data_IF_068486414096
#
_entry.id   IF_068486414096
#
_cell.length_a   1.000
_cell.length_b   1.000
_cell.length_c   1.000
_cell.angle_alpha   90.00
_cell.angle_beta   90.00
_cell.angle_gamma   90.00
#
_symmetry.space_group_name_H-M   'P 1'
#
loop_
_entity.id
_entity.type
_entity.pdbx_description
1 polymer ?
#
# COMPACT_ATOMS: atom_id res chain seq x y z
N UNK A 1 31.96 -18.20 2.48
CA UNK A 1 32.05 -18.14 3.71
C UNK A 1 30.40 -18.51 3.95
N UNK A 2 30.19 -19.39 4.01
CA UNK A 2 28.90 -19.94 5.12
C UNK A 2 28.76 -19.55 6.15
N UNK A 3 28.24 -18.57 6.40
CA UNK A 3 27.43 -18.16 8.06
C UNK A 3 26.34 -19.02 8.36
N UNK A 4 26.88 -20.25 8.86
CA UNK A 4 26.30 -21.38 9.68
C UNK A 4 25.39 -20.25 10.86
N UNK A 5 24.10 -20.07 9.99
CA UNK A 5 22.80 -19.35 11.07
C UNK A 5 22.66 -20.70 12.08
N UNK A 6 23.04 -20.56 13.40
CA UNK A 6 23.10 -21.07 14.62
C UNK A 6 21.50 -21.76 14.78
N UNK A 7 20.98 -22.50 15.02
CA UNK A 7 19.74 -23.46 14.75
C UNK A 7 19.12 -23.55 16.03
N UNK A 8 19.61 -23.23 17.02
CA UNK A 8 19.61 -24.16 18.25
C UNK A 8 18.50 -23.28 19.64
N UNK A 9 18.49 -21.73 19.10
CA UNK A 9 17.65 -20.88 20.08
C UNK A 9 16.29 -20.97 19.84
N UNK A 10 15.22 -20.78 20.11
CA UNK A 10 14.02 -20.62 19.60
C UNK A 10 13.85 -18.72 19.78
N UNK A 11 13.20 -18.45 18.57
CA UNK A 11 13.24 -17.08 18.16
C UNK A 11 12.61 -16.12 19.10
N UNK A 12 13.26 -15.16 19.49
CA UNK A 12 12.09 -14.38 20.69
C UNK A 12 10.93 -13.87 20.19
N UNK A 13 9.50 -14.56 20.15
CA UNK A 13 8.14 -13.95 19.90
C UNK A 13 7.81 -12.69 20.50
N UNK A 14 7.91 -11.85 19.74
CA UNK A 14 7.69 -10.69 19.92
C UNK A 14 6.34 -10.63 21.45
N UNK A 15 6.36 -9.36 21.95
CA UNK A 15 5.08 -9.30 22.97
C UNK A 15 3.93 -8.76 22.42
N UNK A 16 2.80 -8.82 22.92
CA UNK A 16 1.33 -8.41 22.25
C UNK A 16 1.50 -7.09 22.15
N UNK A 17 1.05 -6.85 21.00
CA UNK A 17 0.96 -5.47 20.72
C UNK A 17 -0.39 -4.83 21.22
N UNK A 18 -0.46 -3.62 21.51
CA UNK A 18 -1.28 -3.15 21.95
C UNK A 18 -1.55 -1.59 21.13
N UNK A 19 -3.21 -0.81 21.43
CA UNK A 19 -3.11 0.29 21.06
C UNK A 19 -3.83 0.20 19.97
N UNK A 20 -4.21 1.62 19.40
CA UNK A 20 -5.18 1.58 18.38
C UNK A 20 -4.58 0.82 17.05
N UNK A 21 -3.62 0.19 16.37
CA UNK A 21 -3.27 -0.67 15.64
C UNK A 21 -3.82 -2.20 15.61
N UNK A 22 -3.94 -2.63 16.80
CA UNK A 22 -4.10 -3.38 17.34
C UNK A 22 -6.00 -4.16 17.38
N UNK A 23 -6.57 -3.33 16.15
CA UNK A 23 -8.01 -3.64 16.26
C UNK A 23 -8.50 -4.72 15.83
N UNK A 24 -10.01 -4.99 16.16
CA UNK A 24 -11.12 -5.82 15.56
C UNK A 24 -12.11 -5.16 15.02
N UNK A 25 -12.71 -6.16 14.17
CA UNK A 25 -13.68 -5.82 13.76
C UNK A 25 -15.02 -4.75 14.58
N UNK A 26 -14.55 -5.41 15.59
CA UNK A 26 -16.04 -4.72 16.84
C UNK A 26 -15.63 -4.04 17.29
N UNK A 27 -14.71 -3.36 17.54
CA UNK A 27 -13.80 -2.22 17.89
C UNK A 27 -14.00 -0.82 16.90
N UNK A 28 -13.79 -0.87 15.71
CA UNK A 28 -13.57 -0.19 14.46
C UNK A 28 -15.11 0.70 14.56
N UNK A 29 -15.20 1.48 14.59
CA UNK A 29 -16.07 2.62 14.23
C UNK A 29 -16.09 2.99 12.62
N UNK A 30 -17.19 3.17 11.86
CA UNK A 30 -17.41 3.40 10.80
C UNK A 30 -16.16 4.60 9.82
N UNK A 31 -15.90 5.28 10.71
CA UNK A 31 -15.38 6.27 10.05
C UNK A 31 -13.52 6.71 10.32
N UNK A 32 -12.91 5.26 11.61
CA UNK A 32 -11.96 5.19 11.61
C UNK A 32 -11.13 4.95 10.12
N UNK A 33 -9.83 5.26 10.13
CA UNK A 33 -9.35 5.92 8.88
C UNK A 33 -9.48 6.65 7.95
N UNK A 34 -10.76 7.19 8.12
CA UNK A 34 -11.25 8.55 7.09
C UNK A 34 -10.96 9.44 7.24
N UNK A 35 -10.28 10.11 6.31
CA UNK A 35 -9.61 11.54 6.12
C UNK A 35 -10.38 11.99 5.65
N UNK A 36 -11.41 12.91 5.07
CA UNK A 36 -12.09 13.67 4.32
C UNK A 36 -11.00 14.86 3.50
N UNK A 37 -11.23 14.93 2.24
CA UNK A 37 -10.56 16.17 1.63
C UNK A 37 -10.91 17.42 1.96
N UNK A 38 -10.30 18.21 2.53
CA UNK A 38 -11.13 19.59 2.53
C UNK A 38 -11.30 20.11 0.94
N UNK A 39 -12.00 21.44 0.78
CA UNK A 39 -11.99 21.91 -0.08
C UNK A 39 -10.75 22.72 -0.40
N UNK A 40 -9.86 23.80 0.78
CA UNK A 40 -9.16 24.46 0.19
C UNK A 40 -7.83 23.07 -0.50
N UNK A 41 -7.68 21.70 -0.08
CA UNK A 41 -6.90 20.87 -0.74
C UNK A 41 -7.33 20.76 -1.79
N UNK A 42 -8.79 20.60 -2.18
CA UNK A 42 -9.31 20.40 -3.48
C UNK A 42 -8.95 21.64 -4.48
N UNK A 43 -8.76 23.02 -4.16
CA UNK A 43 -8.80 24.40 -4.55
C UNK A 43 -7.25 24.11 -5.58
N UNK A 44 -6.12 23.67 -4.50
CA UNK A 44 -4.98 23.31 -4.60
C UNK A 44 -4.41 22.72 -5.57
N UNK A 45 -5.49 21.30 -5.38
CA UNK A 45 -5.35 20.02 -6.75
C UNK A 45 -5.56 20.81 -7.96
N UNK A 46 -7.24 21.64 -7.79
CA UNK A 46 -7.60 21.91 -9.26
C UNK A 46 -6.93 23.17 -9.76
N UNK A 47 -5.68 24.07 -9.04
CA UNK A 47 -4.67 25.05 -9.51
C UNK A 47 -3.67 24.09 -10.19
N UNK A 48 -2.92 23.42 -9.81
CA UNK A 48 -2.03 22.39 -10.29
C UNK A 48 -2.52 21.57 -11.60
N UNK A 49 -4.01 20.72 -11.22
CA UNK A 49 -4.50 20.17 -12.36
C UNK A 49 -4.18 21.42 -14.40
N UNK A 50 -4.89 22.48 -14.07
CA UNK A 50 -4.96 23.79 -14.46
C UNK A 50 -3.05 23.68 -15.14
N UNK A 51 -2.10 23.56 -13.92
CA UNK A 51 -0.62 24.29 -13.98
C UNK A 51 -0.19 23.21 -15.55
N UNK A 52 -0.74 21.86 -14.95
CA UNK A 52 0.06 20.72 -15.93
C UNK A 52 -0.55 20.68 -17.19
N UNK A 53 -1.65 21.01 -17.10
CA UNK A 53 -2.49 21.24 -18.98
C UNK A 53 -1.49 22.68 -19.67
N UNK A 54 -1.38 23.24 -19.03
CA UNK A 54 -0.96 24.62 -19.73
C UNK A 54 0.92 24.32 -19.92
N UNK A 55 1.66 23.55 -18.84
CA UNK A 55 2.47 22.87 -19.06
C UNK A 55 3.01 21.48 -18.51
N UNK A 56 2.38 20.69 -19.69
CA UNK A 56 3.03 19.09 -19.41
C UNK A 56 4.43 18.63 -18.75
N UNK A 57 4.22 18.10 -17.55
CA UNK A 57 5.45 17.35 -17.32
C UNK A 57 5.11 16.03 -17.20
N UNK A 58 6.17 14.87 -17.17
CA UNK A 58 5.87 13.43 -16.70
C UNK A 58 5.41 13.49 -15.11
N UNK A 59 4.82 12.55 -15.07
CA UNK A 59 3.84 12.44 -13.60
C UNK A 59 5.19 12.06 -12.63
N UNK A 60 6.10 11.12 -13.11
CA UNK A 60 7.39 10.75 -12.24
C UNK A 60 8.43 11.74 -12.05
N UNK A 61 8.20 13.08 -12.52
CA UNK A 61 9.00 14.02 -12.32
C UNK A 61 8.59 14.95 -11.22
N UNK A 62 7.12 14.98 -11.25
CA UNK A 62 6.69 15.85 -9.94
C UNK A 62 7.62 15.93 -8.62
N UNK A 63 7.45 16.35 -8.25
CA UNK A 63 8.11 17.14 -6.69
C UNK A 63 7.02 17.76 -6.09
N UNK A 64 6.34 16.81 -4.76
CA UNK A 64 5.46 17.98 -3.95
C UNK A 64 6.49 19.43 -3.31
N UNK A 65 7.62 19.22 -3.22
CA UNK A 65 8.55 20.29 -3.13
C UNK A 65 8.39 21.70 -4.24
N UNK A 66 7.76 21.50 -5.21
CA UNK A 66 7.81 22.19 -6.04
C UNK A 66 6.68 23.09 -6.21
N UNK A 67 5.59 22.70 -5.43
CA UNK A 67 4.42 23.25 -5.42
C UNK A 67 4.19 24.02 -3.97
N UNK A 68 3.12 24.71 -3.77
CA UNK A 68 2.90 25.86 -2.94
C UNK A 68 1.20 24.61 -2.67
N UNK A 69 1.22 23.81 -1.61
CA UNK A 69 0.10 22.64 -1.05
C UNK A 69 0.15 22.71 0.11
N UNK A 70 -0.23 23.93 1.36
CA UNK A 70 0.36 23.75 2.52
C UNK A 70 -1.14 23.24 2.99
N UNK A 71 -2.66 23.20 2.39
CA UNK A 71 -3.82 22.36 2.64
C UNK A 71 -3.69 20.88 2.52
N UNK A 72 -2.50 20.84 1.39
CA UNK A 72 -2.69 19.31 0.91
C UNK A 72 -1.55 18.60 1.82
N UNK A 73 -0.82 19.16 2.49
CA UNK A 73 0.54 19.05 3.65
C UNK A 73 -0.65 18.60 4.76
N UNK A 74 -1.04 19.39 5.72
CA UNK A 74 -1.54 19.83 6.23
C UNK A 74 -2.68 18.32 6.64
N UNK A 75 -3.08 17.79 5.00
CA UNK A 75 -4.45 17.20 4.92
C UNK A 75 -3.36 15.94 5.29
N UNK A 76 -1.93 15.68 4.54
CA UNK A 76 -1.39 14.47 4.43
C UNK A 76 -1.08 14.42 5.71
N UNK A 77 -0.23 15.48 6.89
CA UNK A 77 0.38 15.44 8.01
C UNK A 77 -0.81 14.15 8.83
N UNK A 78 -2.25 14.75 8.62
CA UNK A 78 -3.63 14.09 9.36
C UNK A 78 -3.49 12.26 9.14
N UNK A 79 -2.99 12.20 7.37
CA UNK A 79 -3.06 10.56 6.97
C UNK A 79 -1.86 9.99 7.32
N UNK A 80 -0.95 11.01 7.66
CA UNK A 80 0.48 10.45 8.46
C UNK A 80 0.69 9.77 9.91
N UNK A 81 -0.34 10.78 10.30
CA UNK A 81 -0.52 10.19 12.17
C UNK A 81 -1.34 9.33 12.16
N UNK A 82 -2.35 9.02 11.53
CA UNK A 82 -3.27 7.89 11.00
C UNK A 82 -2.76 6.90 10.96
N UNK A 83 -1.84 6.34 10.37
CA UNK A 83 -1.26 5.57 9.76
C UNK A 83 -0.38 5.20 10.18
N UNK A 84 0.23 5.96 11.26
CA UNK A 84 1.33 5.42 12.48
C UNK A 84 0.91 5.52 13.77
N UNK A 85 0.27 6.49 14.22
CA UNK A 85 -0.27 6.07 15.69
C UNK A 85 -1.88 5.60 15.71
N UNK A 86 -2.94 5.60 14.45
CA UNK A 86 -3.98 5.77 14.67
C UNK A 86 -3.95 3.52 14.49
N UNK A 87 -4.62 4.03 13.17
CA UNK A 87 -5.55 2.42 13.49
C UNK A 87 -4.82 1.78 12.43
N UNK A 88 -3.81 2.25 12.01
CA UNK A 88 -2.53 1.89 10.75
C UNK A 88 -3.42 1.43 8.99
N UNK A 89 -4.26 2.33 8.97
CA UNK A 89 -4.51 2.22 7.34
C UNK A 89 -5.08 3.58 7.32
N UNK A 90 -5.73 4.60 6.25
CA UNK A 90 -6.23 5.90 5.61
C UNK A 90 -7.05 5.31 4.47
N UNK A 91 -7.97 5.98 4.59
CA UNK A 91 -9.06 5.88 3.17
C UNK A 91 -9.03 7.58 3.17
N UNK A 92 -8.64 8.31 1.97
CA UNK A 92 -8.91 9.59 1.56
C UNK A 92 -10.05 10.12 1.24
N UNK A 93 -10.69 10.29 1.37
CA UNK A 93 -12.19 10.86 0.83
C UNK A 93 -12.81 12.10 0.59
N UNK A 94 -12.28 12.18 -0.85
CA UNK A 94 -12.30 11.41 -2.15
C UNK A 94 -11.63 12.36 -3.35
N UNK A 95 -10.81 11.91 -3.72
CA UNK A 95 -10.45 12.76 -5.45
C UNK A 95 -11.62 12.80 -6.12
N UNK A 96 -11.83 13.58 -6.32
CA UNK A 96 -13.46 13.68 -7.09
C UNK A 96 -13.27 13.37 -8.72
N UNK A 97 -13.21 12.18 -9.12
CA UNK A 97 -12.72 12.02 -10.44
C UNK A 97 -14.19 11.82 -11.41
N UNK A 98 -14.85 12.97 -11.21
CA UNK A 98 -16.04 13.79 -12.09
C UNK A 98 -15.40 14.86 -12.26
N UNK A 99 -14.21 15.38 -11.98
CA UNK A 99 -13.66 16.52 -12.14
C UNK A 99 -12.48 16.17 -13.07
N UNK A 100 -12.21 15.34 -12.79
CA UNK A 100 -10.60 15.00 -13.43
C UNK A 100 -10.65 13.45 -14.46
N UNK A 101 -10.27 13.89 -15.62
CA UNK A 101 -9.90 12.55 -16.28
C UNK A 101 -8.59 12.11 -15.26
N UNK A 102 -8.42 10.59 -15.82
CA UNK A 102 -7.28 10.17 -15.47
C UNK A 102 -6.34 10.40 -15.71
N UNK A 103 -5.71 11.07 -16.73
CA UNK A 103 -4.81 11.55 -16.69
C UNK A 103 -4.34 12.60 -16.23
N UNK A 104 -5.47 13.77 -16.25
CA UNK A 104 -5.15 14.61 -14.98
C UNK A 104 -5.20 14.44 -13.62
N UNK A 105 -5.93 13.28 -12.69
CA UNK A 105 -5.95 12.34 -11.82
C UNK A 105 -5.02 11.84 -11.11
N UNK A 106 -3.64 11.17 -12.49
CA UNK A 106 -2.70 10.36 -11.90
C UNK A 106 -1.79 11.27 -11.45
N UNK A 107 -1.43 12.66 -12.13
CA UNK A 107 -0.34 12.99 -11.39
C UNK A 107 -0.93 14.04 -9.64
N UNK A 108 -1.92 14.49 -9.66
CA UNK A 108 -2.54 14.74 -8.43
C UNK A 108 -2.26 13.25 -6.97
N UNK A 109 -2.59 11.99 -7.91
CA UNK A 109 -2.35 10.97 -6.96
C UNK A 109 -0.49 10.66 -6.23
N UNK A 110 -0.53 11.21 -7.48
CA UNK A 110 1.65 10.75 -7.46
C UNK A 110 1.97 11.67 -6.77
N UNK A 111 1.24 12.97 -6.21
CA UNK A 111 1.48 13.92 -5.67
C UNK A 111 1.11 13.77 -4.05
N UNK A 112 0.35 13.41 -3.85
CA UNK A 112 -0.39 13.19 -2.61
C UNK A 112 0.53 11.66 -1.66
N UNK A 113 0.81 10.82 -3.03
CA UNK A 113 1.57 9.46 -2.40
C UNK A 113 2.60 10.16 -1.74
N UNK A 114 3.15 11.04 -2.94
CA UNK A 114 4.40 11.44 -2.46
C UNK A 114 4.82 12.53 -1.08
N UNK A 115 3.78 13.07 -0.50
CA UNK A 115 3.89 13.91 0.45
C UNK A 115 3.70 12.41 1.95
N UNK A 116 2.96 11.17 1.81
CA UNK A 116 2.80 10.39 2.99
C UNK A 116 4.44 9.72 2.97
N UNK A 117 4.93 9.02 1.40
CA UNK A 117 6.18 8.44 1.79
C UNK A 117 7.15 8.62 0.41
N UNK A 118 8.24 8.06 0.61
CA UNK A 118 8.97 8.83 -0.93
C UNK A 118 8.81 7.34 -1.56
N UNK A 119 7.82 7.43 -2.78
CA UNK A 119 7.63 6.47 -3.79
C UNK A 119 9.14 5.30 -3.92
N UNK A 120 8.75 4.21 -4.34
CA UNK A 120 9.76 3.20 -4.71
C UNK A 120 9.39 2.48 -5.97
N UNK A 121 10.24 1.88 -6.63
CA UNK A 121 9.81 0.68 -7.94
C UNK A 121 9.50 -0.21 -7.26
N UNK A 122 7.86 -0.52 -8.07
CA UNK A 122 6.58 -1.28 -7.73
C UNK A 122 7.67 -2.95 -8.10
N UNK A 123 8.03 -3.30 -9.71
CA UNK A 123 8.87 -4.16 -10.57
C UNK A 123 10.16 -3.53 -10.34
N UNK A 124 10.88 -4.59 -11.02
CA UNK A 124 12.13 -4.51 -11.31
C UNK A 124 12.57 -3.91 -12.50
N UNK A 125 11.84 -3.65 -13.22
CA UNK A 125 11.95 -2.48 -14.46
C UNK A 125 11.53 -0.83 -14.35
N UNK A 126 11.39 -1.04 -12.95
CA UNK A 126 11.64 0.68 -12.20
C UNK A 126 9.76 1.31 -12.13
N UNK A 127 9.04 0.66 -12.93
CA UNK A 127 7.82 0.77 -12.59
C UNK A 127 7.57 1.39 -11.22
N UNK A 128 6.56 2.41 -11.49
CA UNK A 128 6.44 3.50 -10.40
C UNK A 128 5.11 3.37 -9.70
N UNK A 129 4.40 3.28 -10.82
CA UNK A 129 2.53 3.49 -10.99
C UNK A 129 2.08 2.22 -12.02
N UNK A 130 1.34 1.58 -11.35
CA UNK A 130 1.05 0.20 -11.60
C UNK A 130 -0.63 0.29 -11.71
N UNK A 131 -1.08 -0.24 -12.79
CA UNK A 131 -2.64 -0.78 -13.03
C UNK A 131 -3.27 -1.78 -12.82
N UNK A 132 -4.01 -1.77 -11.88
CA UNK A 132 -5.02 -3.17 -10.97
C UNK A 132 -6.12 -2.65 -12.04
N UNK A 133 -6.12 -3.99 -13.09
CA UNK A 133 -7.27 -4.13 -13.96
C UNK A 133 -7.47 -5.67 -14.50
N UNK A 134 -9.28 -6.06 -14.50
CA UNK A 134 -9.24 -7.10 -14.76
C UNK A 134 -8.78 -7.13 -16.70
N UNK A 135 -7.86 -7.99 -17.16
CA UNK A 135 -7.79 -7.24 -18.23
C UNK A 135 -8.59 -8.92 -19.99
N UNK A 136 -8.93 -9.43 -18.42
CA UNK A 136 -10.16 -10.72 -19.05
C UNK A 136 -9.45 -11.91 -19.49
N UNK A 137 -7.94 -12.30 -18.72
CA UNK A 137 -7.20 -13.06 -19.10
C UNK A 137 -7.92 -14.06 -17.78
N UNK A 138 -7.76 -15.46 -18.02
CA UNK A 138 -7.67 -16.46 -17.50
C UNK A 138 -6.63 -16.61 -16.12
N UNK A 139 -7.24 -17.14 -14.70
CA UNK A 139 -6.50 -17.34 -13.82
C UNK A 139 -4.99 -18.29 -14.29
N UNK A 140 -4.38 -18.40 -13.46
CA UNK A 140 -3.92 -19.93 -13.69
C UNK A 140 -2.41 -19.51 -14.89
N UNK A 141 -1.50 -20.87 -15.08
CA UNK A 141 -0.56 -20.36 -15.75
C UNK A 141 0.92 -19.01 -16.13
N UNK A 142 0.56 -18.90 -14.51
CA UNK A 142 1.49 -17.79 -14.36
C UNK A 142 0.79 -16.11 -14.71
N UNK A 143 0.02 -16.01 -14.53
CA UNK A 143 -1.14 -14.67 -14.88
C UNK A 143 -1.58 -14.67 -13.47
N UNK A 144 -0.78 -13.34 -13.40
CA UNK A 144 -0.89 -12.56 -11.73
C UNK A 144 -2.25 -12.29 -11.63
N UNK A 145 -2.89 -12.72 -10.39
CA UNK A 145 -4.03 -12.26 -9.65
C UNK A 145 -4.51 -10.22 -9.78
N UNK A 146 -3.80 -9.56 -9.59
CA UNK A 146 -3.84 -8.24 -9.76
C UNK A 146 -4.29 -8.23 -11.43
N UNK A 147 -4.00 -8.83 -12.83
CA UNK A 147 -4.73 -8.51 -13.64
C UNK A 147 -6.09 -9.13 -14.24
N UNK A 148 -6.42 -9.68 -13.37
CA UNK A 148 -7.51 -10.58 -13.11
C UNK A 148 -8.78 -10.34 -12.37
N UNK A 149 -10.27 -10.98 -12.47
CA UNK A 149 -11.05 -10.74 -11.66
C UNK A 149 -11.25 -11.82 -10.40
N UNK A 150 -9.88 -12.25 -10.12
CA UNK A 150 -9.81 -13.41 -8.81
C UNK A 150 -9.59 -12.79 -7.96
N UNK A 151 -10.50 -13.05 -6.74
CA UNK A 151 -10.04 -12.67 -5.62
C UNK A 151 -9.25 -13.30 -5.07
N UNK A 152 -8.24 -12.15 -4.03
CA UNK A 152 -7.28 -12.16 -4.02
C UNK A 152 -7.55 -12.32 -2.08
N UNK A 153 -6.56 -13.24 -1.32
CA UNK A 153 -6.44 -13.67 -0.20
C UNK A 153 -6.08 -12.58 0.59
N UNK A 154 -5.93 -12.13 1.79
CA UNK A 154 -5.27 -11.52 2.23
C UNK A 154 -3.78 -11.43 2.35
N UNK A 155 -2.78 -10.72 1.90
CA UNK A 155 -1.22 -10.67 1.85
C UNK A 155 -0.93 -9.14 2.35
N UNK A 156 0.53 -9.56 2.20
CA UNK A 156 1.21 -8.14 1.95
C UNK A 156 1.77 -7.93 0.66
N UNK A 157 2.19 -7.00 0.37
CA UNK A 157 2.81 -6.67 -1.15
C UNK A 157 4.18 -6.83 -1.17
N UNK A 158 5.06 -7.20 -1.84
CA UNK A 158 6.35 -7.66 -2.27
C UNK A 158 7.34 -7.72 -0.82
N UNK A 159 6.62 -8.83 -0.11
CA UNK A 159 7.37 -9.24 2.13
C UNK A 159 8.37 -10.07 0.89
N UNK A 160 8.54 -10.76 -0.17
CA UNK A 160 9.74 -11.02 -0.69
C UNK A 160 10.92 -10.46 -0.53
N UNK A 161 10.93 -9.58 -0.74
CA UNK A 161 11.71 -8.62 -0.82
C UNK A 161 13.06 -8.10 0.72
N UNK A 162 14.23 -7.61 0.44
CA UNK A 162 14.72 -7.09 1.75
C UNK A 162 14.19 -6.33 2.18
N UNK A 163 14.28 -5.37 1.40
CA UNK A 163 13.15 -3.66 2.07
C UNK A 163 11.65 -4.57 1.46
N UNK A 164 10.40 -4.60 2.36
CA UNK A 164 8.99 -4.69 1.53
C UNK A 164 8.76 -3.00 1.96
N UNK A 165 7.80 -2.60 1.29
CA UNK A 165 7.53 -1.25 1.03
C UNK A 165 7.07 -0.94 2.57
N UNK A 166 6.97 0.62 3.09
CA UNK A 166 6.13 0.65 4.88
C UNK A 166 4.53 0.32 4.18
N UNK A 167 4.57 1.39 3.06
CA UNK A 167 2.85 1.88 2.62
C UNK A 167 2.72 1.60 1.41
N UNK A 168 1.02 1.09 1.13
CA UNK A 168 0.67 0.67 -0.53
C UNK A 168 -0.08 1.67 -0.20
N UNK A 169 -0.33 2.26 -1.61
CA UNK A 169 -1.34 3.23 -1.97
C UNK A 169 -2.41 3.07 -2.84
N UNK A 170 -3.57 2.63 -3.05
CA UNK A 170 -4.58 2.66 -4.38
C UNK A 170 -5.23 3.85 -4.37
N UNK A 171 -4.77 4.02 -5.51
CA UNK A 171 -6.22 5.04 -6.38
C UNK A 171 -7.31 4.18 -7.07
N UNK A 172 -8.24 4.72 -6.61
CA UNK A 172 -9.45 4.12 -7.34
C UNK A 172 -9.94 5.43 -8.08
N UNK A 173 -9.52 4.77 -9.62
CA UNK A 173 -9.83 5.72 -10.75
C UNK A 173 -11.49 5.32 -10.96
N UNK A 174 -11.80 3.83 -10.90
CA UNK A 174 -13.33 3.04 -11.29
C UNK A 174 -13.25 2.35 -10.45
N UNK A 175 -14.52 2.95 -10.25
CA UNK A 175 -15.38 1.74 -9.11
C UNK A 175 -15.70 -0.07 -10.25
N UNK A 176 -15.42 -1.18 -9.32
CA UNK A 176 -15.69 -2.41 -9.83
C UNK A 176 -17.32 -2.57 -10.21
N UNK A 177 -18.02 -3.32 -11.47
CA UNK A 177 -19.10 -2.96 -11.59
C UNK A 177 -20.05 -4.10 -10.38
N UNK A 178 -19.14 -5.35 -10.10
CA UNK A 178 -19.77 -6.30 -8.70
C UNK A 178 -18.16 -6.54 -8.31
N UNK A 179 -18.36 -6.76 -6.86
CA UNK A 179 -17.10 -7.03 -6.11
C UNK A 179 -16.03 -5.74 -5.70
N UNK A 180 -14.84 -5.99 -6.08
CA UNK A 180 -14.02 -5.22 -6.10
C UNK A 180 -13.68 -4.22 -4.53
N UNK A 181 -14.46 -5.19 -3.57
CA UNK A 181 -14.13 -5.08 -1.96
C UNK A 181 -12.82 -5.16 -1.49
N UNK A 182 -12.00 -4.08 -0.98
CA UNK A 182 -10.90 -4.08 0.13
C UNK A 182 -11.46 -4.49 0.93
N UNK A 183 -10.68 -5.46 1.43
CA UNK A 183 -10.58 -6.00 3.01
C UNK A 183 -8.81 -6.11 3.42
N UNK A 184 -9.27 -5.53 5.04
CA UNK A 184 -7.98 -5.18 5.54
C UNK A 184 -7.73 -5.62 7.20
N UNK A 185 -7.00 -6.19 7.16
CA UNK A 185 -6.55 -6.55 8.35
C UNK A 185 -5.80 -5.99 9.19
N UNK A 186 -5.67 -5.93 11.09
CA UNK A 186 -4.86 -5.70 11.58
C UNK A 186 -3.76 -6.81 11.88
N UNK A 187 -2.50 -6.82 11.54
CA UNK A 187 -1.72 -7.61 11.31
C UNK A 187 -1.19 -7.97 12.99
N UNK A 188 -1.17 -6.70 13.81
CA UNK A 188 -0.64 -7.07 15.26
C UNK A 188 -2.06 -7.69 16.19
N UNK A 189 -3.41 -7.24 15.68
CA UNK A 189 -4.48 -8.58 16.00
C UNK A 189 -3.99 -9.63 15.80
N UNK A 190 -3.89 -10.16 14.40
CA UNK A 190 -4.01 -10.99 14.02
C UNK A 190 -2.44 -11.72 14.87
N UNK A 191 -1.61 -11.50 15.15
CA UNK A 191 -0.17 -11.75 15.67
C UNK A 191 -0.99 -12.00 17.17
N UNK A 192 -1.32 -11.09 17.54
CA UNK A 192 -1.95 -11.74 19.23
C UNK A 192 -2.65 -12.51 19.31
N UNK A 193 -3.86 -12.74 18.31
CA UNK A 193 -4.77 -13.83 18.52
C UNK A 193 -3.27 -15.34 17.90
N UNK A 194 -2.76 -15.02 16.72
CA UNK A 194 -2.03 -16.43 16.94
C UNK A 194 -1.15 -16.42 17.90
N UNK A 195 -0.57 -15.64 19.06
CA UNK A 195 -0.04 -15.85 20.22
C UNK A 195 -0.87 -16.79 21.31
N UNK A 196 -2.11 -16.40 21.59
CA UNK A 196 -3.14 -16.90 22.21
C UNK A 196 -3.18 -18.43 21.93
N UNK A 197 -3.92 -18.64 20.75
CA UNK A 197 -4.36 -19.46 20.18
C UNK A 197 -3.40 -20.77 19.68
N UNK A 198 -2.29 -20.11 19.35
CA UNK A 198 -1.30 -20.92 18.80
C UNK A 198 -0.10 -20.73 18.58
N UNK A 199 0.74 -20.81 19.88
CA UNK A 199 1.71 -20.24 20.03
C UNK A 199 3.25 -20.57 19.20
N UNK A 200 2.75 -22.34 19.41
CA UNK A 200 4.13 -22.89 18.23
C UNK A 200 4.11 -22.43 17.49
N UNK A 201 2.96 -22.64 16.31
CA UNK A 201 2.60 -21.89 15.06
C UNK A 201 3.26 -20.51 15.11
N UNK A 202 2.71 -19.34 15.59
CA UNK A 202 3.75 -17.98 15.81
C UNK A 202 5.06 -18.48 16.39
N UNK A 203 5.83 -18.93 16.81
CA UNK A 203 7.24 -19.15 16.79
C UNK A 203 7.53 -19.42 15.39
N UNK A 204 7.05 -20.73 14.71
CA UNK A 204 7.57 -21.12 13.31
C UNK A 204 7.63 -19.83 12.26
N UNK A 205 6.78 -19.10 12.77
CA UNK A 205 6.74 -17.85 11.43
C UNK A 205 7.87 -16.70 12.15
N UNK A 206 8.48 -16.74 13.11
CA UNK A 206 9.92 -16.13 13.47
C UNK A 206 11.00 -16.56 12.64
N UNK A 207 10.95 -18.11 12.03
CA UNK A 207 12.16 -18.49 11.54
C UNK A 207 12.22 -18.32 10.03
N UNK A 208 13.34 -18.04 9.11
CA UNK A 208 13.65 -18.25 8.13
C UNK A 208 12.67 -18.98 7.11
N UNK A 209 12.07 -18.01 6.02
CA UNK A 209 11.37 -18.90 4.78
C UNK A 209 11.80 -18.31 3.80
N UNK A 210 12.35 -19.31 2.59
CA UNK A 210 12.42 -19.38 1.23
C UNK A 210 11.26 -19.02 0.26
N UNK A 211 11.42 -17.61 0.04
CA UNK A 211 10.00 -16.99 -0.68
C UNK A 211 10.60 -17.20 -2.16
N UNK A 212 9.38 -17.67 -3.04
CA UNK A 212 9.51 -17.53 -4.65
C UNK A 212 9.03 -15.99 -4.61
N UNK A 213 10.27 -15.33 -5.41
CA UNK A 213 10.08 -13.86 -5.83
C UNK A 213 9.23 -13.76 -6.93
N UNK A 214 8.54 -14.65 -7.73
CA UNK A 214 7.29 -14.56 -8.68
C UNK A 214 7.54 -13.95 -9.74
N UNK A 215 8.43 -14.45 -10.33
CA UNK A 215 9.26 -13.53 -11.21
C UNK A 215 9.34 -12.11 -11.62
N UNK A 216 9.01 -11.42 -10.08
CA UNK A 216 9.18 -10.28 -10.15
C UNK A 216 10.78 -10.14 -9.83
N UNK A 217 11.85 -9.96 -10.71
CA UNK A 217 13.15 -10.13 -10.42
C UNK A 217 13.63 -9.87 -12.03
N UNK A 218 14.78 -9.30 -12.00
CA UNK A 218 15.65 -9.12 -13.19
C UNK A 218 15.98 -10.63 -13.56
N UNK A 219 15.93 -11.16 -14.97
CA UNK A 219 16.30 -12.16 -15.57
C UNK A 219 17.59 -12.87 -15.25
N UNK A 220 18.23 -12.43 -14.52
CA UNK A 220 19.88 -12.68 -14.02
C UNK A 220 19.86 -12.79 -12.29
N UNK A 221 18.55 -12.63 -11.61
CA UNK A 221 18.13 -12.42 -10.47
C UNK A 221 18.13 -13.73 -9.89
N UNK A 222 18.73 -14.32 -8.68
CA UNK A 222 17.93 -15.98 -7.97
C UNK A 222 16.30 -15.66 -8.04
N UNK A 223 15.91 -16.83 -7.81
CA UNK A 223 14.48 -17.00 -8.49
C UNK A 223 14.05 -17.27 -6.86
N UNK A 224 14.56 -17.50 -6.09
CA UNK A 224 14.20 -17.49 -4.40
C UNK A 224 15.14 -16.39 -3.63
N UNK A 225 14.73 -16.12 -2.58
CA UNK A 225 15.73 -15.74 -1.24
C UNK A 225 15.21 -16.02 0.21
#
# INVERSE_FOLDING_TARGET
MTSSVDASSAPEVAKMETGAIAWTRDVLQPNDGVVTMPDDCLAELDAISRLLKDNPLPTLALRPEDFELPACRTMIANVTDTLQHGVGFAILDRLPMDRYSREEAEPLYWLLASMVARPVAQKWDGAMIYDVHDSGLKPGGGVRPDITNVEQNFHTDNSYNFCPPDYVCLFCVQTAKEGGVSRIVSFPAAHNEMRKRHPDLLARLYRPYIFDRQREHAPDAPLTL
#
